data_IF_849572219435
#
_entry.id   IF_849572219435
#
_cell.length_a   1.000
_cell.length_b   1.000
_cell.length_c   1.000
_cell.angle_alpha   90.00
_cell.angle_beta   90.00
_cell.angle_gamma   90.00
#
_symmetry.space_group_name_H-M   'P 1'
#
loop_
_entity.id
_entity.type
_entity.pdbx_description
1 polymer ?
#
# COMPACT_ATOMS: atom_id res chain seq x y z
N UNK A 1 0.52 -2.81 20.45
CA UNK A 1 -0.15 -1.16 20.86
C UNK A 1 -1.25 -2.07 21.94
N UNK A 2 -1.09 -0.90 23.10
CA UNK A 2 -1.85 -1.45 23.94
C UNK A 2 -2.99 -0.34 24.19
N UNK A 3 -3.91 -0.80 23.56
CA UNK A 3 -5.13 0.13 23.26
C UNK A 3 -6.17 0.56 24.84
N UNK A 4 -5.80 -0.63 25.60
CA UNK A 4 -6.45 -0.18 26.77
C UNK A 4 -5.89 0.74 27.56
N UNK A 5 -4.18 1.31 27.52
CA UNK A 5 -3.53 1.85 28.69
C UNK A 5 -3.98 3.41 27.49
N UNK A 6 -4.33 3.32 26.17
CA UNK A 6 -4.71 4.73 25.48
C UNK A 6 -6.42 4.85 25.96
N UNK A 7 -7.14 4.22 26.02
CA UNK A 7 -8.56 4.23 26.42
C UNK A 7 -8.85 4.96 27.95
N UNK A 8 -7.92 3.67 28.40
CA UNK A 8 -7.51 4.23 30.49
C UNK A 8 -7.47 5.73 30.62
N UNK A 9 -6.07 6.05 30.03
CA UNK A 9 -6.00 7.35 30.49
C UNK A 9 -6.37 8.46 29.99
N UNK A 10 -7.09 8.56 28.37
CA UNK A 10 -8.23 9.60 28.08
C UNK A 10 -9.22 9.25 28.87
N UNK A 11 -9.70 8.13 28.82
CA UNK A 11 -10.53 8.30 30.04
C UNK A 11 -10.75 8.96 31.51
N UNK A 12 -9.39 8.80 31.85
CA UNK A 12 -8.93 9.60 33.09
C UNK A 12 -8.78 11.32 32.90
N UNK A 13 -8.05 11.53 32.16
CA UNK A 13 -8.23 12.97 31.81
C UNK A 13 -9.51 13.58 31.40
N UNK A 14 -10.50 12.70 30.42
CA UNK A 14 -11.82 13.46 30.21
C UNK A 14 -12.51 13.84 31.34
N UNK A 15 -12.86 12.72 32.31
CA UNK A 15 -13.21 12.57 33.68
C UNK A 15 -12.90 13.50 34.41
N UNK A 16 -11.44 13.76 34.78
CA UNK A 16 -10.80 14.90 35.68
C UNK A 16 -11.19 16.15 34.77
N UNK A 17 -11.20 16.77 34.10
CA UNK A 17 -11.11 17.98 33.42
C UNK A 17 -12.86 18.15 32.78
N UNK A 18 -13.96 17.32 33.33
CA UNK A 18 -15.30 17.24 32.81
C UNK A 18 -15.29 17.36 31.73
N UNK A 19 -14.69 16.42 30.65
CA UNK A 19 -15.22 16.31 29.10
C UNK A 19 -15.57 15.32 28.38
N UNK A 20 -16.47 14.33 29.11
CA UNK A 20 -16.97 13.14 28.93
C UNK A 20 -18.27 12.97 27.82
N UNK A 21 -18.78 14.36 28.08
CA UNK A 21 -20.10 14.78 26.84
C UNK A 21 -19.39 15.53 25.98
N UNK A 22 -18.69 15.60 25.12
CA UNK A 22 -17.93 16.27 24.35
C UNK A 22 -16.98 15.37 23.15
N UNK A 23 -16.92 14.29 23.50
CA UNK A 23 -16.70 12.62 22.94
C UNK A 23 -17.57 12.33 22.38
N UNK A 24 -18.23 13.28 21.57
CA UNK A 24 -19.10 12.37 20.72
C UNK A 24 -18.27 11.75 19.23
N UNK A 25 -19.22 11.17 18.17
CA UNK A 25 -18.09 10.53 17.22
C UNK A 25 -18.04 11.44 16.40
N UNK A 26 -18.39 12.38 15.98
CA UNK A 26 -18.58 14.08 15.50
C UNK A 26 -17.46 14.55 15.77
N UNK A 27 -17.28 15.02 17.08
CA UNK A 27 -16.42 16.12 17.87
C UNK A 27 -15.52 14.85 17.49
N UNK A 28 -14.99 13.70 17.89
CA UNK A 28 -13.78 12.71 17.38
C UNK A 28 -13.13 12.81 16.46
N UNK A 29 -13.96 13.18 15.22
CA UNK A 29 -13.47 12.68 13.81
C UNK A 29 -13.08 14.45 13.50
N UNK A 30 -13.93 15.08 14.17
CA UNK A 30 -12.89 16.59 13.70
C UNK A 30 -11.88 16.58 14.90
N UNK A 31 -11.79 15.81 15.98
CA UNK A 31 -10.44 16.05 16.41
C UNK A 31 -8.98 15.56 15.88
N UNK A 32 -9.35 14.51 15.13
CA UNK A 32 -8.56 14.10 14.05
C UNK A 32 -8.16 14.83 12.98
N UNK A 33 -9.04 15.44 12.04
CA UNK A 33 -8.93 16.28 11.41
C UNK A 33 -7.61 17.40 11.82
N UNK A 34 -7.79 17.86 13.13
CA UNK A 34 -7.35 18.91 13.62
C UNK A 34 -5.79 18.36 13.68
N UNK A 35 -5.53 17.33 14.09
CA UNK A 35 -4.52 16.90 14.83
C UNK A 35 -3.73 16.78 13.20
N UNK A 36 -4.30 16.07 12.05
CA UNK A 36 -3.95 15.61 10.96
C UNK A 36 -3.15 17.08 10.23
N UNK A 37 -3.92 18.50 10.56
CA UNK A 37 -3.73 19.26 9.87
C UNK A 37 -2.21 19.87 10.74
N UNK A 38 -2.48 19.45 12.25
CA UNK A 38 -0.80 19.90 13.13
C UNK A 38 0.24 19.08 12.40
N UNK A 39 -0.39 17.95 12.06
CA UNK A 39 0.82 16.99 11.54
C UNK A 39 1.85 17.60 10.45
N UNK A 40 0.78 17.79 9.60
CA UNK A 40 0.84 18.64 8.13
C UNK A 40 1.65 19.91 8.29
N UNK A 41 1.57 21.07 9.39
CA UNK A 41 2.49 21.99 9.33
C UNK A 41 3.55 21.72 9.43
N UNK A 42 4.01 20.58 10.00
CA UNK A 42 5.38 20.40 10.45
C UNK A 42 6.37 20.37 9.18
N UNK A 43 5.38 20.12 7.80
CA UNK A 43 5.97 19.65 6.46
C UNK A 43 5.52 20.67 5.45
N UNK A 44 4.57 21.66 5.71
CA UNK A 44 4.36 22.68 4.71
C UNK A 44 4.67 23.57 4.07
N UNK A 45 6.13 23.42 4.51
CA UNK A 45 7.39 25.07 4.03
C UNK A 45 8.58 24.25 3.41
N UNK A 46 8.41 23.19 3.89
CA UNK A 46 9.36 22.45 3.57
C UNK A 46 9.50 21.69 1.93
N UNK A 47 10.73 21.56 1.43
CA UNK A 47 10.76 21.08 0.09
C UNK A 47 10.92 19.31 0.60
N UNK A 48 11.01 18.30 -0.51
CA UNK A 48 10.76 17.07 -0.50
C UNK A 48 12.45 17.07 0.17
N UNK A 49 13.28 17.40 0.02
CA UNK A 49 15.07 16.73 0.59
C UNK A 49 14.80 17.13 1.76
N UNK A 50 14.25 18.53 1.76
CA UNK A 50 14.06 18.82 3.63
C UNK A 50 13.24 18.50 4.17
N UNK A 51 12.33 17.43 3.85
CA UNK A 51 11.00 16.89 4.61
C UNK A 51 11.73 15.50 5.09
N UNK A 52 12.52 14.93 4.42
CA UNK A 52 13.70 13.71 4.42
C UNK A 52 14.45 13.98 5.21
N UNK A 53 15.15 15.29 5.69
CA UNK A 53 16.17 15.29 6.72
C UNK A 53 15.71 15.56 7.81
N UNK A 54 14.42 15.80 8.20
CA UNK A 54 13.35 16.17 9.54
C UNK A 54 13.63 15.67 10.69
N UNK A 55 13.77 14.04 10.37
CA UNK A 55 14.43 13.04 11.67
C UNK A 55 15.91 13.71 11.99
N UNK A 56 16.71 14.48 11.45
CA UNK A 56 18.01 14.65 11.49
C UNK A 56 18.36 16.11 12.24
N UNK A 57 18.00 16.96 11.45
CA UNK A 57 17.24 18.17 12.17
C UNK A 57 16.12 19.50 12.40
N UNK A 58 15.66 18.35 12.48
CA UNK A 58 13.92 18.84 13.02
C UNK A 58 13.49 18.84 14.01
N UNK A 59 12.01 19.09 14.53
CA UNK A 59 11.84 18.96 16.03
C UNK A 59 10.92 17.83 15.69
N UNK A 60 11.91 16.19 16.07
CA UNK A 60 11.25 15.11 16.08
C UNK A 60 10.41 14.72 17.05
N UNK A 61 10.49 15.64 18.06
CA UNK A 61 9.35 15.48 19.33
C UNK A 61 8.16 16.13 19.47
N UNK A 62 8.18 17.50 18.63
CA UNK A 62 6.83 17.80 18.04
C UNK A 62 6.24 16.89 17.36
N UNK A 63 6.69 16.52 15.52
CA UNK A 63 6.33 15.49 14.83
C UNK A 63 5.60 14.20 15.85
N UNK A 64 6.39 13.48 16.82
CA UNK A 64 6.01 12.10 17.74
C UNK A 64 4.97 12.46 18.39
N UNK A 65 4.82 13.87 18.88
CA UNK A 65 3.47 14.01 19.52
C UNK A 65 2.07 14.31 18.74
N UNK A 66 2.49 15.09 17.56
CA UNK A 66 1.21 15.16 16.43
C UNK A 66 0.91 13.55 16.27
N UNK A 67 1.67 13.05 15.56
CA UNK A 67 1.20 11.53 15.47
C UNK A 67 0.43 11.02 16.40
N UNK A 68 1.13 10.92 17.63
CA UNK A 68 0.41 10.25 19.12
C UNK A 68 -0.85 10.95 19.33
N UNK A 69 -1.61 11.70 19.35
CA UNK A 69 -2.58 12.54 19.10
C UNK A 69 -3.71 12.57 18.32
N UNK A 70 -3.01 11.89 16.96
CA UNK A 70 -3.89 11.71 16.28
C UNK A 70 -4.33 10.14 15.95
N UNK A 71 -3.05 9.28 17.00
CA UNK A 71 -3.17 7.78 17.23
C UNK A 71 -4.14 7.76 18.49
N UNK A 72 -4.29 8.64 19.42
CA UNK A 72 -4.73 8.33 20.61
C UNK A 72 -6.22 9.32 20.31
N UNK A 73 -6.95 9.60 19.49
CA UNK A 73 -8.10 10.66 18.62
C UNK A 73 -8.84 9.15 17.99
N UNK A 74 -7.63 8.43 16.99
CA UNK A 74 -8.25 7.34 15.89
C UNK A 74 -8.90 6.32 17.01
N UNK A 75 -8.26 6.06 18.08
CA UNK A 75 -8.51 4.56 18.80
C UNK A 75 -9.54 5.30 19.67
N UNK A 76 -10.05 6.39 20.11
CA UNK A 76 -11.00 6.89 21.33
C UNK A 76 -12.41 6.81 20.03
N UNK A 77 -12.02 7.24 19.02
CA UNK A 77 -13.18 7.36 18.05
C UNK A 77 -13.52 5.40 17.40
N UNK A 78 -12.55 4.65 17.07
CA UNK A 78 -12.63 3.49 17.09
C UNK A 78 -13.67 2.74 18.08
N UNK A 79 -13.31 2.70 19.25
CA UNK A 79 -13.77 2.63 20.35
C UNK A 79 -15.42 3.08 20.61
N UNK A 80 -15.42 4.32 20.51
CA UNK A 80 -16.88 4.90 20.24
C UNK A 80 -17.70 4.43 19.03
N UNK A 81 -17.71 3.94 18.19
CA UNK A 81 -18.02 3.39 16.79
C UNK A 81 -18.10 1.51 17.31
N UNK A 82 -17.69 1.19 18.13
CA UNK A 82 -17.34 0.00 18.28
C UNK A 82 -16.31 -1.30 17.33
N UNK A 83 -15.29 -0.45 17.02
CA UNK A 83 -14.77 -0.54 16.20
C UNK A 83 -13.04 -1.46 16.64
N UNK A 84 -12.54 -2.54 16.60
CA UNK A 84 -11.62 -2.81 16.71
C UNK A 84 -10.21 -2.43 16.26
N UNK A 85 -9.56 -1.51 16.21
CA UNK A 85 -8.44 -0.76 15.02
C UNK A 85 -7.49 -1.73 14.62
N UNK A 86 -7.18 -3.14 15.03
CA UNK A 86 -6.45 -3.99 14.39
C UNK A 86 -7.13 -4.78 13.33
N UNK A 87 -8.01 -4.74 13.39
CA UNK A 87 -9.19 -5.63 12.17
C UNK A 87 -9.59 -4.60 11.23
N UNK A 88 -9.86 -3.61 11.02
CA UNK A 88 -10.33 -3.00 10.28
C UNK A 88 -9.18 -2.52 9.57
N UNK A 89 -8.07 -2.53 10.36
CA UNK A 89 -6.81 -2.18 9.64
C UNK A 89 -6.06 -3.26 8.28
N UNK A 90 -6.16 -4.66 9.09
CA UNK A 90 -5.65 -5.49 8.71
C UNK A 90 -6.63 -6.17 7.53
N UNK A 91 -8.15 -6.28 7.48
CA UNK A 91 -8.94 -6.65 6.59
C UNK A 91 -8.77 -5.34 5.15
N UNK A 92 -8.68 -4.16 5.69
CA UNK A 92 -8.54 -3.11 4.61
C UNK A 92 -6.86 -3.30 3.97
N UNK A 93 -5.97 -3.61 5.12
CA UNK A 93 -4.40 -4.43 3.80
C UNK A 93 -4.84 -4.97 3.13
N UNK A 94 -5.60 -6.25 3.23
CA UNK A 94 -6.19 -7.18 2.46
C UNK A 94 -6.99 -6.79 1.24
N UNK A 95 -7.66 -5.77 1.32
CA UNK A 95 -8.34 -5.44 0.38
C UNK A 95 -7.57 -4.32 -0.23
N UNK A 96 -6.70 -3.83 -0.19
CA UNK A 96 -5.91 -2.98 -0.49
C UNK A 96 -4.68 -4.00 -1.60
N UNK A 97 -4.02 -4.94 -1.26
CA UNK A 97 -3.29 -5.81 -1.78
C UNK A 97 -3.85 -6.36 -3.12
N UNK A 98 -5.30 -6.47 -2.86
CA UNK A 98 -6.16 -7.43 -3.74
C UNK A 98 -6.11 -6.61 -4.86
N UNK A 99 -6.64 -5.34 -4.67
CA UNK A 99 -6.80 -3.91 -5.85
C UNK A 99 -5.04 -3.78 -6.62
N UNK A 100 -4.62 -3.87 -5.78
CA UNK A 100 -2.89 -3.64 -6.47
C UNK A 100 -2.84 -5.02 -7.22
N UNK A 101 -3.17 -5.52 -7.05
CA UNK A 101 -2.64 -7.24 -8.01
C UNK A 101 -3.73 -7.13 -9.18
N UNK A 102 -4.98 -6.51 -9.08
CA UNK A 102 -6.00 -6.32 -10.20
C UNK A 102 -5.16 -5.39 -11.35
N UNK A 103 -5.01 -4.00 -10.54
CA UNK A 103 -4.57 -3.19 -11.49
C UNK A 103 -2.54 -3.48 -12.38
N UNK A 104 -1.84 -4.73 -11.76
CA UNK A 104 -0.81 -5.25 -12.67
C UNK A 104 -1.31 -5.89 -13.38
N UNK A 105 -2.34 -6.83 -13.09
CA UNK A 105 -2.56 -7.75 -14.17
C UNK A 105 -3.59 -7.12 -15.40
N UNK A 106 -4.26 -6.04 -14.82
CA UNK A 106 -4.80 -5.41 -15.76
C UNK A 106 -3.94 -4.42 -16.55
N UNK A 107 -2.96 -3.92 -16.15
CA UNK A 107 -1.90 -2.87 -16.86
C UNK A 107 -1.23 -4.38 -17.91
N UNK A 108 -0.49 -5.29 -17.50
CA UNK A 108 0.12 -6.59 -17.78
C UNK A 108 -1.24 -7.22 -19.13
N UNK A 109 -2.43 -7.15 -19.28
CA UNK A 109 -3.04 -7.72 -19.88
C UNK A 109 -3.10 -6.31 -21.31
N UNK A 110 -3.33 -5.18 -20.82
CA UNK A 110 -2.94 -4.26 -21.69
C UNK A 110 -1.90 -3.72 -22.65
N UNK A 111 -0.79 -4.74 -22.02
CA UNK A 111 0.10 -4.47 -22.76
C UNK A 111 0.44 -5.23 -23.30
N UNK A 112 0.10 -6.59 -23.32
CA UNK A 112 0.04 -7.62 -23.95
C UNK A 112 -0.82 -7.26 -25.44
N UNK A 113 -1.89 -6.37 -24.87
CA UNK A 113 -2.77 -7.10 -26.45
C UNK A 113 -2.29 -5.41 -26.89
N UNK A 114 -1.74 -4.45 -26.78
CA UNK A 114 -0.77 -3.57 -27.78
C UNK A 114 -0.06 -4.20 -27.83
N UNK A 115 0.47 -4.96 -27.97
CA UNK A 115 1.66 -6.18 -28.41
C UNK A 115 1.40 -6.71 -29.78
N UNK A 116 0.24 -7.58 -29.34
CA UNK A 116 -0.54 -8.70 -30.68
C UNK A 116 -0.92 -7.56 -31.71
N UNK A 117 -1.23 -6.23 -31.59
CA UNK A 117 -2.02 -5.51 -32.36
C UNK A 117 -1.22 -4.43 -32.99
N UNK A 118 -0.13 -4.64 -33.06
CA UNK A 118 1.24 -3.54 -33.42
C UNK A 118 2.18 -4.73 -33.70
N UNK A 119 1.76 -5.30 -34.66
CA UNK A 119 3.17 -6.45 -34.64
C UNK A 119 4.30 -6.03 -35.99
N UNK A 120 5.12 -6.10 -35.56
CA UNK A 120 6.67 -5.09 -36.42
C UNK A 120 6.13 -6.06 -37.50
N UNK A 121 6.77 -5.29 -38.93
CA UNK A 121 6.40 -5.25 -39.90
C UNK A 121 6.52 -6.71 -40.57
N UNK A 122 6.08 -8.05 -40.92
CA UNK A 122 6.67 -9.14 -41.38
C UNK A 122 7.34 -8.66 -42.66
N UNK A 123 8.55 -9.73 -42.99
CA UNK A 123 8.79 -9.64 -44.10
C UNK A 123 7.94 -9.59 -45.17
N UNK A 124 7.36 -9.15 -45.96
CA UNK A 124 6.76 -9.91 -47.14
C UNK A 124 6.89 -11.53 -47.45
N UNK A 125 5.87 -12.46 -47.08
CA UNK A 125 6.20 -14.01 -47.68
C UNK A 125 5.69 -13.73 -49.15
N UNK A 126 5.89 -14.61 -50.16
CA UNK A 126 5.50 -14.56 -51.42
C UNK A 126 4.47 -16.31 -51.71
N UNK A 127 3.58 -15.65 -52.61
CA UNK A 127 2.74 -15.76 -53.18
C UNK A 127 1.63 -17.19 -52.20
N UNK A 128 0.32 -16.55 -52.59
CA UNK A 128 -0.63 -17.26 -51.55
C UNK A 128 -1.15 -18.29 -52.21
N UNK A 129 -1.04 -19.76 -51.56
CA UNK A 129 -2.16 -21.23 -52.24
C UNK A 129 -3.07 -20.73 -51.08
N UNK A 130 -4.46 -20.63 -51.88
CA UNK A 130 -5.75 -20.60 -50.72
C UNK A 130 -6.14 -22.23 -50.13
N UNK A 131 -5.93 -22.17 -49.33
CA UNK A 131 -6.37 -23.33 -48.31
C UNK A 131 -7.45 -23.07 -47.22
N UNK A 132 -9.29 -23.78 -47.80
CA UNK A 132 -10.09 -23.66 -47.06
C UNK A 132 -10.02 -24.14 -45.64
N UNK A 133 -10.10 -23.96 -44.86
CA UNK A 133 -10.31 -24.22 -42.99
C UNK A 133 -11.54 -23.96 -42.54
N UNK A 134 -12.63 -24.94 -41.60
CA UNK A 134 -14.06 -24.92 -41.33
C UNK A 134 -13.85 -24.05 -40.07
N UNK A 135 -15.05 -23.23 -40.20
CA UNK A 135 -14.40 -22.32 -38.75
C UNK A 135 -14.67 -23.12 -37.36
N UNK A 136 -14.03 -23.06 -36.31
CA UNK A 136 -14.08 -23.76 -35.17
C UNK A 136 -14.94 -22.85 -33.95
N UNK A 137 -16.15 -23.50 -33.84
CA UNK A 137 -16.30 -22.92 -32.43
C UNK A 137 -15.61 -22.56 -31.38
N UNK A 138 -15.31 -21.20 -31.10
CA UNK A 138 -14.18 -20.85 -29.68
C UNK A 138 -15.04 -20.98 -28.16
N UNK A 139 -14.53 -22.42 -27.96
CA UNK A 139 -15.15 -22.50 -26.42
C UNK A 139 -14.62 -22.18 -24.85
N UNK A 140 -15.42 -21.67 -24.34
CA UNK A 140 -15.03 -20.74 -22.93
C UNK A 140 -14.17 -21.47 -22.28
N UNK A 141 -12.80 -21.35 -22.49
CA UNK A 141 -11.86 -21.74 -21.26
C UNK A 141 -12.34 -21.08 -20.31
N UNK A 142 -12.24 -21.95 -19.12
CA UNK A 142 -12.19 -20.82 -17.31
C UNK A 142 -10.43 -20.92 -17.23
N UNK A 143 -10.20 -19.39 -16.85
CA UNK A 143 -8.77 -19.36 -16.18
C UNK A 143 -8.16 -20.53 -15.09
N UNK A 144 -7.23 -21.22 -15.36
CA UNK A 144 -6.45 -21.80 -14.25
C UNK A 144 -5.68 -21.07 -13.00
N UNK A 145 -6.28 -20.59 -12.25
CA UNK A 145 -6.32 -19.79 -11.43
C UNK A 145 -4.45 -20.42 -10.14
N UNK A 146 -4.92 -21.76 -10.15
CA UNK A 146 -3.94 -22.51 -9.72
C UNK A 146 -2.28 -22.40 -10.80
N UNK A 147 -2.89 -22.40 -11.62
CA UNK A 147 -1.41 -22.38 -13.27
C UNK A 147 -1.23 -20.54 -12.60
N UNK A 148 -1.76 -19.61 -12.30
CA UNK A 148 -1.01 -18.15 -12.20
C UNK A 148 -0.61 -17.87 -10.86
N UNK A 149 -1.27 -18.77 -9.78
CA UNK A 149 -0.32 -18.72 -8.44
C UNK A 149 0.98 -19.44 -8.56
N UNK A 150 0.94 -20.54 -9.03
CA UNK A 150 2.43 -21.12 -9.25
C UNK A 150 3.25 -20.15 -10.15
N UNK A 151 3.18 -19.52 -10.97
CA UNK A 151 3.87 -18.03 -11.28
C UNK A 151 4.17 -17.35 -10.57
N UNK A 152 3.58 -16.74 -9.99
CA UNK A 152 3.77 -15.67 -8.66
C UNK A 152 4.78 -16.12 -8.02
N UNK A 153 4.75 -17.50 -7.48
CA UNK A 153 5.31 -17.80 -6.45
C UNK A 153 6.87 -17.98 -7.05
N UNK A 154 7.25 -18.40 -8.21
CA UNK A 154 8.36 -18.73 -9.05
C UNK A 154 9.01 -17.27 -9.22
N UNK A 155 8.14 -16.11 -9.42
CA UNK A 155 8.90 -15.21 -9.87
C UNK A 155 9.19 -14.36 -8.76
N UNK A 156 8.82 -14.67 -7.15
CA UNK A 156 9.30 -14.25 -6.02
C UNK A 156 10.64 -14.72 -5.41
N UNK A 157 10.48 -16.14 -5.40
CA UNK A 157 11.97 -17.31 -5.70
C UNK A 157 12.84 -16.14 -6.23
N UNK A 158 12.72 -15.80 -8.05
CA UNK A 158 13.42 -15.61 -8.63
C UNK A 158 14.19 -13.76 -8.42
N UNK A 159 12.97 -12.88 -7.63
CA UNK A 159 13.43 -11.91 -7.07
C UNK A 159 14.01 -11.79 -5.87
N UNK A 160 14.39 -12.54 -4.85
CA UNK A 160 15.03 -12.86 -3.82
C UNK A 160 16.20 -13.77 -4.23
N UNK A 161 16.28 -14.16 -5.24
CA UNK A 161 17.74 -14.86 -5.61
C UNK A 161 18.52 -13.88 -6.46
N UNK A 162 17.67 -12.52 -7.03
CA UNK A 162 18.28 -11.47 -7.90
C UNK A 162 18.89 -10.51 -6.79
N UNK A 163 17.80 -10.56 -5.84
CA UNK A 163 18.31 -9.62 -4.54
C UNK A 163 19.82 -9.78 -3.32
N UNK A 164 19.59 -11.15 -3.72
CA UNK A 164 20.91 -11.94 -2.99
C UNK A 164 21.98 -11.79 -3.13
N UNK A 165 21.92 -11.88 -5.24
CA UNK A 165 23.50 -11.82 -5.67
C UNK A 165 23.92 -10.38 -5.59
N UNK A 166 23.14 -9.53 -5.51
CA UNK A 166 22.76 -7.54 -5.49
C UNK A 166 23.86 -7.85 -4.19
N UNK A 167 23.27 -8.47 -2.84
CA UNK A 167 24.15 -8.36 -1.86
C UNK A 167 25.68 -8.49 -1.52
N UNK A 168 25.44 -9.67 -2.50
CA UNK A 168 26.95 -10.48 -2.63
C UNK A 168 27.58 -9.61 -3.35
N UNK A 169 27.27 -8.92 -4.71
CA UNK A 169 28.26 -8.09 -5.40
C UNK A 169 28.41 -6.95 -4.38
N UNK A 170 28.04 -5.89 -3.57
CA UNK A 170 28.28 -5.05 -3.03
C UNK A 170 29.22 -5.33 -1.71
N UNK A 171 29.08 -6.34 -1.18
CA UNK A 171 30.10 -6.81 0.12
C UNK A 171 30.99 -7.05 -0.36
N UNK A 172 31.17 -6.84 -1.48
CA UNK A 172 32.95 -7.56 -2.12
C UNK A 172 34.09 -6.28 -2.19
N UNK A 173 32.87 -5.16 -2.62
CA UNK A 173 33.63 -3.86 -2.76
C UNK A 173 34.27 -3.16 -1.57
N UNK A 174 33.68 -3.61 -0.09
CA UNK A 174 34.00 -3.19 0.66
C UNK A 174 35.12 -4.04 1.71
N UNK A 175 35.74 -4.50 1.01
CA UNK A 175 36.62 -5.47 1.81
C UNK A 175 38.20 -4.83 0.80
N UNK A 176 38.50 -3.87 0.25
CA UNK A 176 39.41 -3.24 -0.41
C UNK A 176 40.15 -1.90 0.00
N UNK A 177 39.96 -1.46 0.58
CA UNK A 177 40.21 0.19 1.17
C UNK A 177 41.08 0.18 2.39
#
# INVERSE_FOLDING_TARGET
MNKDLILNEFSRVSQAMGWDSLHSPKNLASAVSIEAAKLLENFQWLSDIESELVCEDGDINKIAGDIADLFIYLNVLCHKLGLEPWDIVKDKMLLNRTKYIEQIVAKDMVQRAAEVYNPSPQPASPGMVRVEIPRSQAGNEAVDWEAVARKIANSRQELEAQSNRLKERHGKDDSHR
#
